data_IF_763661956765
#
_entry.id   IF_763661956765
#
_cell.length_a   1.000
_cell.length_b   1.000
_cell.length_c   1.000
_cell.angle_alpha   90.00
_cell.angle_beta   90.00
_cell.angle_gamma   90.00
#
_symmetry.space_group_name_H-M   'P 1'
#
loop_
_entity.id
_entity.type
_entity.pdbx_description
1 polymer ?
#
# COMPACT_ATOMS: atom_id res chain seq x y z
N UNK A 1 -0.05 -6.70 18.76
CA UNK A 1 0.21 -6.53 17.30
C UNK A 1 -0.35 -7.34 16.10
N UNK A 2 -0.82 -6.55 15.13
CA UNK A 2 -1.60 -7.64 13.88
C UNK A 2 -0.24 -8.41 13.60
N UNK A 3 -0.33 -9.31 12.65
CA UNK A 3 0.89 -9.75 11.84
C UNK A 3 0.77 -9.46 10.34
N UNK A 4 2.22 -9.43 9.61
CA UNK A 4 1.59 -8.93 8.00
C UNK A 4 0.65 -10.20 7.42
N UNK A 5 0.05 -9.55 6.54
CA UNK A 5 -0.57 -10.51 5.54
C UNK A 5 0.17 -11.22 4.45
N UNK A 6 0.07 -12.34 4.43
CA UNK A 6 0.91 -12.61 2.93
C UNK A 6 0.12 -13.97 2.08
N UNK A 7 0.26 -13.61 0.92
CA UNK A 7 -0.59 -14.06 0.31
C UNK A 7 0.62 -15.50 -0.80
N UNK A 8 -0.41 -16.65 -0.50
CA UNK A 8 0.63 -17.63 -0.93
C UNK A 8 -0.03 -18.41 -2.39
N UNK A 9 1.06 -17.85 -3.32
CA UNK A 9 0.26 -18.62 -5.05
C UNK A 9 1.19 -19.97 -5.34
N UNK A 10 0.61 -20.50 -6.20
CA UNK A 10 0.53 -21.87 -6.38
C UNK A 10 -0.47 -22.38 -7.28
N UNK A 11 0.31 -23.89 -8.32
CA UNK A 11 -0.59 -24.95 -9.08
C UNK A 11 -1.40 -25.72 -7.62
N UNK A 12 -2.65 -25.65 -8.36
CA UNK A 12 -3.38 -26.63 -7.32
C UNK A 12 -2.02 -28.40 -7.38
N UNK A 13 -1.44 -28.73 -7.71
CA UNK A 13 -0.62 -29.39 -7.44
C UNK A 13 0.45 -29.39 -6.22
N UNK A 14 0.71 -28.17 -5.74
CA UNK A 14 1.91 -27.82 -4.45
C UNK A 14 1.29 -27.83 -3.46
N UNK A 15 -0.52 -28.25 -3.26
CA UNK A 15 -1.08 -27.91 -2.05
C UNK A 15 -0.33 -28.08 -0.48
N UNK A 16 0.37 -29.08 -0.34
CA UNK A 16 0.75 -29.93 0.41
C UNK A 16 2.19 -29.16 0.80
N UNK A 17 2.76 -28.46 0.12
CA UNK A 17 4.15 -27.24 -0.03
C UNK A 17 3.47 -25.74 0.88
N UNK A 18 2.23 -25.78 0.18
CA UNK A 18 1.44 -24.30 0.35
C UNK A 18 1.25 -24.82 1.97
N UNK A 19 0.38 -25.96 2.59
CA UNK A 19 0.17 -26.05 3.61
C UNK A 19 1.11 -25.89 4.85
N UNK A 20 2.42 -26.83 4.40
CA UNK A 20 3.42 -26.79 5.01
C UNK A 20 4.24 -24.84 5.59
N UNK A 21 4.60 -24.15 4.38
CA UNK A 21 4.55 -23.19 4.26
C UNK A 21 3.87 -22.12 5.42
N UNK A 22 2.59 -22.19 4.78
CA UNK A 22 1.75 -21.80 5.74
C UNK A 22 1.67 -21.90 7.17
N UNK A 23 1.66 -23.32 7.41
CA UNK A 23 1.91 -23.40 8.81
C UNK A 23 3.63 -22.85 9.52
N UNK A 24 4.18 -22.83 8.82
CA UNK A 24 5.32 -22.36 9.34
C UNK A 24 5.80 -20.79 9.06
N UNK A 25 4.80 -20.43 8.34
CA UNK A 25 4.37 -18.67 8.88
C UNK A 25 3.43 -18.10 10.14
N UNK A 26 2.47 -19.28 10.59
CA UNK A 26 1.55 -19.14 11.08
C UNK A 26 1.72 -18.52 12.39
N UNK A 27 3.27 -18.03 12.70
CA UNK A 27 3.39 -17.37 14.05
C UNK A 27 4.20 -16.03 14.03
N UNK A 28 4.50 -15.41 12.47
CA UNK A 28 4.57 -14.13 11.84
C UNK A 28 3.80 -13.61 10.71
N UNK A 29 3.53 -14.17 10.21
CA UNK A 29 2.29 -13.59 9.03
C UNK A 29 0.58 -14.26 9.28
N UNK A 30 -0.26 -13.35 8.89
CA UNK A 30 -1.61 -14.19 8.31
C UNK A 30 -1.51 -14.72 6.86
N UNK A 31 -1.80 -16.05 6.94
CA UNK A 31 -1.12 -16.17 5.80
C UNK A 31 -3.17 -16.47 4.76
N UNK A 32 -2.99 -15.89 4.03
CA UNK A 32 -4.14 -16.15 2.94
C UNK A 32 -3.89 -17.25 1.73
N UNK A 33 -4.28 -18.27 2.21
CA UNK A 33 -4.68 -19.09 0.89
C UNK A 33 -5.26 -18.67 -0.10
N UNK A 34 -4.41 -18.98 -1.44
CA UNK A 34 -5.13 -18.78 -2.62
C UNK A 34 -6.75 -20.08 -2.97
N UNK A 35 -6.71 -20.73 -2.17
CA UNK A 35 -7.96 -21.14 -2.26
C UNK A 35 -8.95 -21.11 -1.83
N UNK A 36 -9.58 -19.88 -1.01
CA UNK A 36 -10.33 -19.99 -0.40
C UNK A 36 -11.39 -18.29 -0.32
N UNK A 37 -11.37 -17.92 -1.68
CA UNK A 37 -12.57 -16.99 -1.99
C UNK A 37 -12.87 -16.62 -3.36
N UNK A 38 -13.49 -17.86 -4.27
CA UNK A 38 -13.48 -17.22 -5.41
C UNK A 38 -15.50 -17.53 -5.89
N UNK A 39 -15.82 -16.20 -5.28
CA UNK A 39 -17.20 -16.55 -5.37
C UNK A 39 -17.84 -16.66 -6.77
N UNK A 40 -19.19 -17.19 -7.26
CA UNK A 40 -19.64 -17.78 -8.55
C UNK A 40 -20.12 -15.56 -8.71
N UNK A 41 -19.74 -15.25 -10.21
CA UNK A 41 -19.92 -13.93 -10.53
C UNK A 41 -18.55 -12.84 -10.51
N UNK A 42 -17.52 -13.15 -9.93
CA UNK A 42 -16.33 -12.37 -10.00
C UNK A 42 -15.52 -12.71 -11.10
N UNK A 43 -14.81 -12.16 -11.73
CA UNK A 43 -13.69 -12.52 -11.98
C UNK A 43 -12.29 -12.62 -11.69
N UNK A 44 -11.89 -13.90 -11.50
CA UNK A 44 -10.42 -14.07 -10.72
C UNK A 44 -9.55 -13.18 -10.94
N UNK A 45 -9.29 -12.66 -11.88
CA UNK A 45 -8.45 -11.86 -11.74
C UNK A 45 -8.60 -10.13 -11.24
N UNK A 46 -9.86 -10.28 -11.24
CA UNK A 46 -10.25 -8.44 -10.29
C UNK A 46 -10.12 -9.31 -8.81
N UNK A 47 -10.51 -10.31 -8.73
CA UNK A 47 -9.52 -11.06 -6.93
C UNK A 47 -8.48 -10.80 -6.49
N UNK A 48 -7.62 -11.33 -7.39
CA UNK A 48 -6.09 -11.12 -6.88
C UNK A 48 -5.54 -9.23 -7.44
N UNK A 49 -6.36 -8.36 -8.39
CA UNK A 49 -5.89 -6.99 -7.65
C UNK A 49 -6.17 -6.92 -6.43
N UNK A 50 -7.65 -6.61 -6.00
CA UNK A 50 -7.52 -6.62 -4.54
C UNK A 50 -6.85 -7.35 -3.71
N UNK A 51 -6.63 -8.67 -4.03
CA UNK A 51 -5.91 -9.31 -2.69
C UNK A 51 -4.20 -8.72 -2.93
N UNK A 52 -3.83 -8.00 -4.06
CA UNK A 52 -2.36 -7.29 -4.34
C UNK A 52 -2.70 -6.37 -3.23
N UNK A 53 -3.74 -5.32 -3.12
CA UNK A 53 -4.00 -4.20 -2.59
C UNK A 53 -4.05 -4.87 -0.87
N UNK A 54 -4.69 -5.87 -0.50
CA UNK A 54 -5.22 -5.64 0.91
C UNK A 54 -3.69 -6.78 1.64
N UNK A 55 -2.97 -7.55 0.70
CA UNK A 55 -1.49 -8.18 1.96
C UNK A 55 -0.04 -6.90 1.40
N UNK A 56 0.62 -7.43 2.68
CA UNK A 56 1.81 -6.99 2.81
C UNK A 56 2.72 -7.64 1.99
N UNK A 57 2.88 -8.85 1.61
CA UNK A 57 3.63 -9.58 1.19
C UNK A 57 3.32 -10.38 0.08
N UNK A 58 3.62 -10.94 -0.59
CA UNK A 58 3.43 -12.41 -1.67
C UNK A 58 4.43 -13.41 -1.82
N UNK A 59 4.34 -14.69 -2.03
CA UNK A 59 5.18 -15.57 -2.02
C UNK A 59 4.35 -16.88 -3.11
N UNK A 60 5.49 -16.91 -4.43
CA UNK A 60 4.76 -17.94 -5.34
C UNK A 60 5.43 -19.32 -5.57
N UNK A 61 5.15 -20.21 -5.49
CA UNK A 61 5.92 -21.46 -5.90
C UNK A 61 5.89 -21.97 -7.29
N UNK A 62 6.92 -21.94 -7.69
CA UNK A 62 7.14 -22.18 -9.25
C UNK A 62 7.91 -23.47 -9.21
N UNK A 63 7.30 -24.42 -9.41
CA UNK A 63 7.35 -26.05 -9.52
C UNK A 63 7.69 -26.60 -11.44
N UNK A 64 7.69 -27.74 -10.93
CA UNK A 64 7.70 -28.24 -12.03
C UNK A 64 6.79 -29.04 -12.90
N UNK A 65 5.73 -28.18 -12.87
CA UNK A 65 4.09 -28.55 -13.68
C UNK A 65 3.72 -28.52 -14.79
N UNK A 66 4.49 -28.05 -15.23
CA UNK A 66 4.58 -28.10 -17.15
C UNK A 66 5.89 -28.46 -17.74
N UNK A 67 5.47 -29.53 -18.83
CA UNK A 67 6.90 -29.77 -19.54
C UNK A 67 6.39 -29.66 -20.53
N UNK A 68 7.86 -28.85 -21.50
CA UNK A 68 7.65 -28.80 -22.29
C UNK A 68 8.85 -29.71 -23.42
N UNK A 69 8.46 -30.54 -24.33
CA UNK A 69 9.65 -31.03 -25.10
C UNK A 69 10.05 -30.28 -25.89
N UNK A 70 11.18 -29.51 -26.44
CA UNK A 70 11.90 -29.38 -27.41
C UNK A 70 12.50 -30.28 -28.17
N UNK A 71 11.97 -30.07 -29.02
CA UNK A 71 12.46 -31.76 -29.71
C UNK A 71 12.25 -32.44 -29.80
N UNK A 72 12.27 -33.87 -30.52
CA UNK A 72 12.18 -35.22 -30.20
C UNK A 72 13.87 -35.79 -29.96
N UNK A 73 14.80 -34.98 -29.66
CA UNK A 73 16.32 -35.17 -29.27
C UNK A 73 16.92 -34.63 -27.95
N UNK A 74 15.87 -33.72 -26.81
CA UNK A 74 16.75 -33.36 -25.50
C UNK A 74 14.99 -33.71 -25.19
N UNK A 75 15.66 -34.07 -23.62
CA UNK A 75 15.10 -34.29 -23.04
C UNK A 75 14.35 -32.82 -22.08
N UNK A 76 12.82 -33.47 -21.81
CA UNK A 76 11.71 -31.81 -21.73
C UNK A 76 12.27 -31.55 -20.57
N UNK A 77 11.78 -29.57 -20.70
CA UNK A 77 11.99 -29.24 -19.75
C UNK A 77 11.00 -28.63 -18.98
N UNK A 78 11.22 -29.01 -18.03
CA UNK A 78 9.85 -28.53 -16.51
C UNK A 78 10.31 -26.98 -16.33
N UNK A 79 9.04 -26.42 -16.51
CA UNK A 79 8.41 -24.63 -16.21
C UNK A 79 7.50 -24.72 -14.78
N UNK A 80 7.54 -23.32 -14.23
CA UNK A 80 6.03 -23.48 -13.87
C UNK A 80 5.58 -23.21 -14.84
N UNK A 81 3.68 -22.96 -13.94
CA UNK A 81 2.51 -22.49 -15.01
C UNK A 81 2.13 -21.58 -15.13
N UNK A 82 1.95 -21.17 -16.23
CA UNK A 82 2.27 -19.55 -16.94
C UNK A 82 1.06 -18.53 -16.04
N UNK A 83 0.15 -19.61 -15.57
CA UNK A 83 -0.78 -18.46 -14.63
C UNK A 83 -0.26 -17.60 -13.19
N UNK A 84 0.58 -18.84 -12.52
CA UNK A 84 1.59 -18.40 -11.64
C UNK A 84 2.82 -17.41 -11.79
N UNK A 85 2.84 -17.53 -12.73
CA UNK A 85 3.76 -16.60 -13.35
C UNK A 85 3.50 -15.34 -13.28
N UNK A 86 2.03 -15.21 -13.97
CA UNK A 86 1.69 -14.06 -14.67
C UNK A 86 1.15 -13.35 -13.02
N UNK A 87 0.32 -13.94 -11.57
CA UNK A 87 0.09 -13.75 -10.42
C UNK A 87 1.21 -13.31 -9.59
N UNK A 88 2.29 -13.73 -10.16
CA UNK A 88 3.52 -13.22 -9.26
C UNK A 88 4.03 -11.93 -10.29
N UNK A 89 4.18 -11.49 -11.66
CA UNK A 89 4.33 -10.32 -12.12
C UNK A 89 2.84 -8.79 -11.56
N UNK A 90 1.69 -9.81 -11.65
CA UNK A 90 0.88 -8.79 -10.55
C UNK A 90 1.44 -8.33 -9.24
N UNK A 91 1.38 -8.99 -8.23
CA UNK A 91 1.67 -9.36 -6.79
C UNK A 91 3.38 -7.93 -6.93
N UNK A 92 4.28 -8.58 -7.68
CA UNK A 92 5.57 -7.75 -8.21
C UNK A 92 4.96 -6.62 -8.38
N UNK A 93 4.27 -6.39 -9.22
CA UNK A 93 3.92 -4.76 -9.71
C UNK A 93 3.06 -3.53 -8.72
N UNK A 94 2.32 -4.34 -7.97
CA UNK A 94 2.10 -3.78 -6.81
C UNK A 94 2.83 -3.60 -5.85
N UNK A 95 2.89 -5.06 -5.24
CA UNK A 95 3.95 -4.62 -4.14
C UNK A 95 5.34 -4.64 -4.04
N UNK A 96 6.03 -4.49 -5.33
CA UNK A 96 7.11 -4.44 -5.28
C UNK A 96 8.38 -6.10 -5.40
N UNK A 97 9.08 -5.88 -5.71
CA UNK A 97 10.05 -7.09 -5.83
C UNK A 97 10.58 -7.33 -4.38
N UNK A 98 10.76 -6.99 -3.54
CA UNK A 98 11.20 -7.28 -2.41
C UNK A 98 10.34 -7.20 -1.44
N UNK A 99 9.07 -7.52 -1.72
CA UNK A 99 7.96 -8.27 -0.61
C UNK A 99 7.37 -9.44 -1.74
N UNK A 100 8.03 -9.91 -3.24
CA UNK A 100 7.42 -10.62 -3.80
C UNK A 100 8.37 -11.90 -3.32
N UNK A 101 8.58 -12.74 -3.13
CA UNK A 101 9.39 -14.10 -3.40
C UNK A 101 8.97 -15.03 -4.24
N UNK A 102 9.96 -15.50 -4.76
CA UNK A 102 9.44 -17.08 -5.47
C UNK A 102 10.57 -18.15 -5.12
N UNK A 103 9.47 -19.29 -4.92
CA UNK A 103 10.13 -20.29 -4.43
C UNK A 103 10.61 -20.91 -5.56
N UNK A 104 11.67 -21.52 -6.44
CA UNK A 104 12.00 -21.75 -7.20
C UNK A 104 12.32 -23.21 -7.32
N UNK A 105 11.76 -24.31 -7.88
CA UNK A 105 12.37 -25.71 -7.79
C UNK A 105 13.47 -25.76 -8.76
N UNK A 106 14.37 -26.64 -8.04
CA UNK A 106 15.68 -27.08 -8.58
C UNK A 106 15.08 -27.91 -10.20
N UNK A 107 15.97 -27.82 -11.30
CA UNK A 107 15.10 -27.91 -12.40
C UNK A 107 14.25 -27.60 -12.93
N UNK A 108 13.51 -26.89 -12.85
CA UNK A 108 12.47 -25.90 -13.32
C UNK A 108 13.14 -24.86 -14.21
N UNK A 109 12.46 -24.58 -14.99
CA UNK A 109 12.47 -23.07 -15.96
C UNK A 109 12.29 -22.10 -15.14
N UNK A 110 13.37 -20.63 -15.00
CA UNK A 110 13.03 -19.15 -15.01
C UNK A 110 12.74 -18.63 -16.05
N UNK A 111 11.53 -18.06 -16.40
CA UNK A 111 11.76 -16.94 -17.06
C UNK A 111 12.95 -15.65 -17.31
N UNK A 112 13.67 -15.67 -18.29
CA UNK A 112 15.19 -15.18 -18.02
C UNK A 112 14.64 -13.74 -18.16
N UNK A 113 13.61 -12.89 -18.01
CA UNK A 113 13.55 -11.61 -17.11
C UNK A 113 13.37 -11.27 -15.79
N UNK A 114 13.19 -12.76 -15.23
CA UNK A 114 13.27 -12.87 -13.64
C UNK A 114 14.83 -13.56 -13.47
N UNK A 115 15.57 -13.68 -13.95
CA UNK A 115 17.03 -13.81 -13.59
C UNK A 115 17.44 -13.37 -12.99
N UNK A 116 17.25 -11.83 -13.01
CA UNK A 116 17.81 -10.98 -11.85
C UNK A 116 17.11 -10.90 -10.37
N UNK A 117 15.91 -11.37 -10.06
CA UNK A 117 15.76 -11.51 -8.89
C UNK A 117 16.37 -12.64 -8.11
N UNK A 118 16.40 -12.69 -6.71
CA UNK A 118 17.09 -13.28 -6.04
C UNK A 118 15.45 -14.49 -5.63
N UNK A 119 15.82 -15.23 -6.04
CA UNK A 119 14.98 -16.50 -5.70
C UNK A 119 15.77 -17.57 -4.29
N UNK A 120 14.37 -17.97 -3.84
CA UNK A 120 14.66 -19.14 -3.03
C UNK A 120 14.67 -20.59 -3.60
N UNK A 121 15.73 -21.12 -3.95
CA UNK A 121 15.74 -22.44 -4.40
C UNK A 121 15.26 -23.90 -3.43
N UNK A 122 14.36 -24.70 -3.72
CA UNK A 122 14.45 -26.23 -3.00
C UNK A 122 14.18 -26.92 -4.40
N UNK A 123 14.64 -28.15 -3.41
CA UNK A 123 14.20 -29.71 -4.28
C UNK A 123 12.84 -30.17 -4.05
N UNK A 124 12.44 -30.51 -5.15
CA UNK A 124 10.97 -30.40 -4.96
C UNK A 124 10.64 -32.35 -4.21
N UNK A 125 12.10 -32.82 -4.25
CA UNK A 125 11.39 -34.10 -2.83
C UNK A 125 12.05 -33.58 -1.55
N UNK A 126 10.99 -32.14 -1.06
CA UNK A 126 11.55 -31.81 -0.10
C UNK A 126 11.50 -32.71 1.12
N UNK A 127 12.79 -32.24 1.82
CA UNK A 127 12.44 -33.02 3.24
C UNK A 127 11.62 -31.96 4.40
N UNK A 128 11.23 -32.14 5.42
CA UNK A 128 11.10 -31.20 6.60
C UNK A 128 12.41 -30.45 7.28
N UNK A 129 13.78 -30.21 6.59
CA UNK A 129 14.56 -30.04 7.13
C UNK A 129 15.07 -28.30 6.12
N UNK A 130 14.82 -28.75 4.71
CA UNK A 130 14.78 -27.83 3.99
C UNK A 130 13.34 -27.22 3.92
N UNK A 131 11.87 -27.52 4.26
CA UNK A 131 10.99 -26.44 4.23
C UNK A 131 11.53 -25.91 5.37
N UNK A 132 12.10 -26.51 6.41
CA UNK A 132 12.38 -25.08 7.81
C UNK A 132 13.38 -23.92 7.16
N UNK A 133 14.59 -24.25 6.46
CA UNK A 133 14.99 -23.44 5.62
C UNK A 133 14.54 -22.50 4.84
N UNK A 134 13.13 -22.70 3.88
CA UNK A 134 12.52 -21.55 3.24
C UNK A 134 11.58 -21.23 4.34
N UNK A 135 10.67 -21.52 4.94
CA UNK A 135 10.27 -20.68 6.27
C UNK A 135 11.04 -19.96 6.54
N UNK A 136 12.06 -20.35 7.13
CA UNK A 136 13.52 -19.07 8.08
C UNK A 136 13.74 -17.77 7.01
N UNK A 137 14.02 -18.68 5.96
CA UNK A 137 14.30 -17.44 4.88
C UNK A 137 13.31 -16.56 4.81
N UNK A 138 11.83 -16.96 4.63
CA UNK A 138 10.16 -15.94 4.55
C UNK A 138 10.22 -15.58 5.74
N UNK A 139 10.70 -15.96 7.03
CA UNK A 139 10.62 -15.24 8.40
C UNK A 139 11.13 -13.66 8.61
N UNK A 140 12.93 -14.16 7.88
CA UNK A 140 13.59 -12.98 8.20
C UNK A 140 13.35 -12.06 6.90
N UNK A 141 12.52 -12.54 5.55
CA UNK A 141 12.69 -11.79 5.10
C UNK A 141 11.44 -10.79 5.47
N UNK A 142 10.32 -11.23 6.11
CA UNK A 142 8.81 -10.32 6.53
C UNK A 142 9.24 -9.79 7.40
N UNK A 143 10.64 -10.04 8.70
CA UNK A 143 10.69 -9.39 9.72
C UNK A 143 11.86 -8.39 8.91
N UNK A 144 12.74 -8.39 8.32
CA UNK A 144 13.14 -6.91 7.34
C UNK A 144 12.77 -6.15 6.99
N UNK A 145 11.61 -6.31 6.22
CA UNK A 145 10.75 -6.03 5.57
C UNK A 145 9.58 -4.77 6.34
N UNK A 146 9.29 -5.81 7.13
CA UNK A 146 7.98 -5.00 8.18
C UNK A 146 6.77 -5.32 7.09
N UNK A 147 5.46 -5.00 7.91
CA UNK A 147 4.60 -4.56 7.45
C UNK A 147 4.17 -3.68 5.93
N UNK A 148 3.84 -3.44 5.08
CA UNK A 148 3.80 -2.93 3.74
C UNK A 148 2.81 -1.44 5.08
N UNK A 149 3.68 -0.34 3.93
CA UNK A 149 3.02 0.84 5.36
C UNK A 149 1.90 1.16 5.45
N UNK A 150 1.22 0.61 6.77
CA UNK A 150 -0.52 1.37 6.20
C UNK A 150 -0.78 2.46 6.70
N UNK A 151 0.40 3.32 6.28
CA UNK A 151 0.09 4.98 6.29
C UNK A 151 0.32 4.72 4.59
N UNK A 152 1.29 4.59 3.81
CA UNK A 152 1.51 4.48 2.31
C UNK A 152 -0.04 4.67 1.50
N UNK A 153 0.26 5.73 1.28
CA UNK A 153 -1.11 5.68 -0.44
C UNK A 153 -1.87 7.02 0.06
N UNK A 154 -3.00 7.26 -0.77
CA UNK A 154 -3.97 8.40 -0.89
C UNK A 154 -4.96 7.98 0.23
N UNK A 155 -5.03 9.61 0.51
CA UNK A 155 -5.89 9.74 1.65
C UNK A 155 -7.15 11.29 1.68
N UNK A 156 -8.11 11.00 2.15
CA UNK A 156 -8.95 11.81 1.95
C UNK A 156 -8.42 12.45 3.39
N UNK A 157 -8.63 13.19 4.21
CA UNK A 157 -8.03 14.20 5.50
C UNK A 157 -9.41 15.13 5.34
N UNK A 158 -10.19 14.67 6.21
CA UNK A 158 -11.76 15.65 6.76
C UNK A 158 -11.02 16.39 7.85
N UNK A 159 -11.06 18.28 8.08
CA UNK A 159 -11.14 18.44 9.08
C UNK A 159 -12.29 18.17 9.92
N UNK A 160 -12.05 18.02 11.70
CA UNK A 160 -12.99 17.72 12.56
C UNK A 160 -13.01 19.49 13.42
N UNK A 161 -11.97 20.10 13.29
CA UNK A 161 -11.99 21.25 14.38
C UNK A 161 -12.95 22.17 13.96
N UNK A 162 -13.48 23.11 14.37
CA UNK A 162 -14.28 24.37 14.01
C UNK A 162 -13.74 25.64 12.96
N UNK A 163 -13.95 25.87 11.86
CA UNK A 163 -13.22 26.41 10.87
C UNK A 163 -12.84 27.52 11.35
N UNK A 164 -12.12 28.89 10.46
CA UNK A 164 -11.81 30.10 10.78
C UNK A 164 -11.25 30.38 9.59
N UNK A 165 -11.24 32.11 9.46
CA UNK A 165 -10.46 32.50 8.51
C UNK A 165 -8.79 32.04 8.38
N UNK A 166 -8.65 31.91 9.85
CA UNK A 166 -7.19 31.43 10.39
C UNK A 166 -6.73 29.93 9.35
N UNK A 167 -7.43 29.12 9.87
CA UNK A 167 -7.62 27.84 9.16
C UNK A 167 -8.67 27.10 8.50
N UNK A 168 -8.99 27.75 7.39
CA UNK A 168 -10.02 27.55 6.07
C UNK A 168 -10.53 26.01 5.92
N UNK A 169 -9.70 24.94 5.84
CA UNK A 169 -8.91 23.98 5.13
C UNK A 169 -10.28 22.83 5.63
N UNK A 170 -11.47 22.70 4.74
CA UNK A 170 -12.42 21.95 5.12
C UNK A 170 -11.90 20.17 4.89
N UNK A 171 -11.64 20.24 3.62
CA UNK A 171 -11.00 19.04 3.16
C UNK A 171 -9.83 18.67 2.31
N UNK A 172 -9.12 17.55 2.32
CA UNK A 172 -7.39 17.84 1.73
C UNK A 172 -7.50 16.49 1.43
N UNK A 173 -6.45 16.21 0.03
CA UNK A 173 -6.26 14.69 -0.32
C UNK A 173 -4.76 15.23 -0.25
N UNK A 174 -3.94 13.66 0.45
CA UNK A 174 -2.72 13.65 0.95
C UNK A 174 -2.32 12.48 0.21
N UNK A 175 -1.22 12.40 -0.41
CA UNK A 175 -0.40 11.53 -0.23
C UNK A 175 1.05 10.88 0.22
N UNK A 176 0.80 9.84 0.58
CA UNK A 176 2.04 9.41 1.96
C UNK A 176 2.67 8.25 0.78
N UNK A 177 4.53 8.58 0.81
CA UNK A 177 5.22 7.85 -0.10
C UNK A 177 6.13 7.54 0.27
N UNK A 178 6.57 6.63 0.04
CA UNK A 178 8.60 6.67 0.27
C UNK A 178 9.14 6.52 -0.80
N UNK A 179 10.27 7.44 -0.66
CA UNK A 179 11.22 7.72 -2.12
C UNK A 179 12.18 6.35 -2.00
N UNK A 180 12.80 6.63 -3.05
CA UNK A 180 14.54 5.58 -3.59
C UNK A 180 15.08 4.58 -2.37
N UNK A 181 15.35 5.49 -1.18
CA UNK A 181 15.96 5.45 -0.10
C UNK A 181 15.03 5.29 0.97
N UNK A 182 13.91 4.96 1.03
CA UNK A 182 12.79 4.82 2.14
C UNK A 182 12.20 5.81 3.01
N UNK A 183 12.98 6.83 2.56
CA UNK A 183 12.13 8.27 3.76
C UNK A 183 10.98 8.27 3.24
N UNK A 184 9.90 8.62 4.23
CA UNK A 184 8.61 9.05 4.01
C UNK A 184 8.35 10.21 3.79
N UNK A 185 7.78 10.51 2.70
CA UNK A 185 7.06 12.17 2.51
C UNK A 185 5.48 12.14 2.09
N UNK A 186 4.78 13.15 2.88
CA UNK A 186 3.64 13.60 2.54
C UNK A 186 3.30 14.71 1.47
N UNK A 187 3.07 14.80 1.03
CA UNK A 187 1.93 15.81 -0.25
C UNK A 187 0.41 16.47 -0.29
N UNK A 188 0.25 17.02 0.20
CA UNK A 188 -1.20 17.19 -0.18
C UNK A 188 -1.92 18.79 -0.42
N UNK A 189 -3.03 18.56 -1.04
CA UNK A 189 -3.91 20.03 -1.39
C UNK A 189 -4.78 19.81 -0.24
N UNK A 190 -5.24 20.97 -0.17
CA UNK A 190 -6.50 21.65 0.53
C UNK A 190 -7.65 22.36 -0.20
N UNK A 191 -9.12 22.15 0.59
CA UNK A 191 -10.16 22.87 -0.02
C UNK A 191 -10.66 23.39 0.86
N UNK A 192 -11.51 24.96 0.44
CA UNK A 192 -12.28 25.52 1.09
C UNK A 192 -13.44 24.85 1.50
N UNK A 193 -14.95 25.37 2.23
CA UNK A 193 -16.16 24.60 1.98
C UNK A 193 -16.80 24.98 0.94
N UNK A 194 -16.12 25.93 0.09
CA UNK A 194 -17.15 26.62 -1.48
C UNK A 194 -16.03 25.65 -2.32
N UNK A 195 -15.08 25.13 -2.19
CA UNK A 195 -14.46 24.23 -3.30
C UNK A 195 -13.03 25.15 -3.80
N UNK A 196 -12.82 26.21 -3.31
CA UNK A 196 -11.67 26.61 -3.69
C UNK A 196 -10.43 26.40 -2.88
N UNK A 197 -9.25 26.02 -3.29
CA UNK A 197 -8.21 25.95 -3.19
C UNK A 197 -7.98 26.77 -1.80
N UNK A 198 -7.37 26.10 -1.05
CA UNK A 198 -6.88 26.31 0.79
C UNK A 198 -5.46 26.59 0.64
N UNK A 199 -4.76 25.44 0.14
CA UNK A 199 -3.57 25.39 0.56
C UNK A 199 -2.68 24.21 -0.68
N UNK A 200 -1.41 23.92 -0.30
CA UNK A 200 -0.76 23.26 -0.73
C UNK A 200 0.53 22.84 -0.01
N UNK A 201 0.60 21.95 0.71
CA UNK A 201 1.75 21.58 1.47
C UNK A 201 2.57 20.22 0.96
N UNK A 202 3.86 19.99 1.88
CA UNK A 202 4.43 18.86 2.00
C UNK A 202 5.21 18.49 3.24
N UNK A 203 5.63 17.18 3.30
CA UNK A 203 6.56 16.85 4.11
C UNK A 203 8.11 17.58 4.24
N UNK A 204 9.14 18.23 5.07
CA UNK A 204 10.29 18.04 5.03
C UNK A 204 10.97 16.74 5.71
N UNK A 205 10.54 16.50 6.51
CA UNK A 205 10.61 15.54 7.61
C UNK A 205 9.42 14.41 7.85
N UNK A 206 9.77 13.36 8.04
CA UNK A 206 8.32 12.39 7.91
C UNK A 206 9.20 11.00 8.36
N UNK A 207 8.04 10.42 10.00
CA UNK A 207 8.75 9.46 10.64
C UNK A 207 7.44 8.49 10.77
N UNK A 208 7.90 7.21 10.89
CA UNK A 208 7.11 5.86 10.85
C UNK A 208 7.09 6.41 12.16
N UNK A 209 5.70 5.21 13.14
CA UNK A 209 5.10 4.81 14.05
C UNK A 209 5.01 3.45 13.79
N UNK A 210 5.14 2.41 14.56
CA UNK A 210 5.19 1.15 13.91
C UNK A 210 4.04 0.76 15.35
N UNK A 211 4.05 1.54 16.62
CA UNK A 211 2.92 1.35 17.64
C UNK A 211 2.32 2.41 18.61
N UNK A 212 1.25 2.83 18.25
CA UNK A 212 0.39 2.54 17.36
C UNK A 212 0.69 2.96 15.54
N UNK A 213 0.94 2.19 14.38
CA UNK A 213 0.70 2.38 13.34
C UNK A 213 1.01 3.89 12.59
N UNK A 214 1.38 4.58 12.28
CA UNK A 214 1.02 6.05 11.98
C UNK A 214 2.45 7.04 11.32
N UNK A 215 2.20 8.17 11.33
CA UNK A 215 3.58 8.94 10.81
C UNK A 215 3.26 10.27 11.80
N UNK A 216 4.72 10.84 12.15
CA UNK A 216 4.76 12.01 12.72
C UNK A 216 5.63 13.10 11.90
N UNK A 217 5.11 13.65 10.99
CA UNK A 217 5.56 15.11 10.06
C UNK A 217 5.56 16.29 10.48
N UNK A 218 6.88 17.00 10.06
CA UNK A 218 7.15 18.50 9.99
C UNK A 218 6.66 18.57 8.41
N UNK A 219 5.97 19.72 8.47
CA UNK A 219 5.48 20.17 6.90
C UNK A 219 5.54 21.70 6.65
N UNK A 220 5.39 22.42 5.99
CA UNK A 220 5.38 23.11 4.75
C UNK A 220 4.70 23.60 3.76
N UNK A 221 4.02 24.52 3.93
CA UNK A 221 2.84 24.32 3.00
C UNK A 221 2.59 26.36 2.58
N UNK A 222 1.93 26.57 1.40
CA UNK A 222 1.80 27.76 0.76
C UNK A 222 0.17 27.73 0.77
N UNK A 223 -0.21 28.76 0.55
CA UNK A 223 -1.92 29.79 0.35
C UNK A 223 -1.90 30.21 -0.89
N UNK A 224 -1.89 29.48 -1.89
CA UNK A 224 -2.06 30.08 -3.54
C UNK A 224 -2.70 31.25 -3.71
N UNK A 225 -3.96 31.43 -2.78
CA UNK A 225 -4.90 32.88 -3.31
C UNK A 225 -4.51 33.52 -1.42
N UNK A 226 -3.87 34.01 -1.15
CA UNK A 226 -3.41 34.69 0.23
C UNK A 226 -2.81 35.60 -0.36
N UNK A 227 -3.43 37.05 -0.25
CA UNK A 227 -2.38 38.50 -0.72
C UNK A 227 -1.02 38.00 -0.35
N UNK A 228 -0.49 37.88 0.80
CA UNK A 228 1.14 38.16 0.66
C UNK A 228 1.72 36.85 0.71
N UNK A 229 1.08 35.71 0.47
CA UNK A 229 1.55 34.30 0.21
C UNK A 229 2.52 33.88 1.54
N UNK A 230 2.39 33.57 2.39
CA UNK A 230 2.70 33.65 3.70
C UNK A 230 3.70 31.93 3.46
N UNK A 231 4.35 31.80 4.00
CA UNK A 231 4.96 30.27 4.50
C UNK A 231 4.79 29.66 5.57
N UNK A 232 3.36 28.83 5.18
CA UNK A 232 3.38 27.78 5.99
C UNK A 232 3.92 26.72 7.15
N UNK A 233 4.19 26.48 7.98
CA UNK A 233 4.52 25.30 8.58
C UNK A 233 3.90 24.66 10.14
N UNK A 234 4.23 23.49 10.26
CA UNK A 234 4.00 22.60 11.08
C UNK A 234 3.82 21.22 11.55
N UNK A 235 3.53 20.52 12.36
CA UNK A 235 3.16 19.24 12.26
C UNK A 235 2.24 18.36 12.38
N UNK A 236 2.23 17.43 11.84
CA UNK A 236 1.01 16.69 11.66
C UNK A 236 1.21 15.10 12.52
N UNK A 237 0.38 14.24 12.67
CA UNK A 237 0.27 13.30 13.45
C UNK A 237 -1.10 12.35 12.85
N UNK A 238 -0.67 11.25 11.93
CA UNK A 238 -1.57 10.39 11.61
C UNK A 238 -1.13 9.24 12.44
N UNK A 239 -2.65 8.94 12.86
CA UNK A 239 -2.63 7.37 13.72
C UNK A 239 -3.07 6.06 12.85
N UNK A 240 -3.22 5.19 12.30
CA UNK A 240 -4.07 4.17 12.00
C UNK A 240 -4.50 3.24 12.41
N UNK A 241 -6.06 3.32 11.91
CA UNK A 241 -7.17 2.66 12.68
C UNK A 241 -6.90 1.29 12.24
N UNK A 242 -7.33 1.24 10.88
CA UNK A 242 -7.41 0.06 10.15
C UNK A 242 -6.75 0.87 8.50
N UNK A 243 -7.29 -0.58 7.54
CA UNK A 243 -6.50 0.07 6.60
C UNK A 243 -7.27 0.99 5.70
N UNK A 244 -7.94 1.51 6.38
CA UNK A 244 -9.09 2.61 5.17
C UNK A 244 -9.70 3.52 6.12
N UNK A 245 -8.87 3.60 7.52
CA UNK A 245 -9.12 4.62 7.75
C UNK A 245 -8.13 5.29 9.37
N UNK A 246 -8.10 6.44 9.63
CA UNK A 246 -7.02 7.36 10.58
C UNK A 246 -7.42 8.07 11.18
N UNK A 247 -6.46 8.26 12.45
CA UNK A 247 -7.33 9.56 12.99
C UNK A 247 -5.77 10.09 13.21
N UNK A 248 -6.51 12.09 13.56
CA UNK A 248 -4.58 12.62 13.72
C UNK A 248 -4.80 13.90 13.80
N UNK A 249 -4.21 14.86 13.91
CA UNK A 249 -3.90 16.57 13.70
C UNK A 249 -3.01 17.04 13.06
N UNK A 250 -3.32 18.46 12.93
CA UNK A 250 -2.06 18.94 12.50
C UNK A 250 -2.09 19.88 13.07
N UNK A 251 -0.74 20.96 13.37
CA UNK A 251 -0.94 22.02 13.38
C UNK A 251 -0.73 23.19 12.11
N UNK A 252 -0.55 24.28 12.25
CA UNK A 252 -0.54 25.57 11.35
C UNK A 252 -0.26 26.48 11.83
N UNK A 253 1.26 26.95 11.78
CA UNK A 253 1.73 27.98 11.77
C UNK A 253 1.83 29.10 10.70
N UNK A 254 2.50 30.41 10.81
CA UNK A 254 2.97 31.54 9.64
C UNK A 254 3.82 31.99 10.17
N UNK A 255 5.22 32.19 9.11
CA UNK A 255 6.31 33.18 9.22
C UNK A 255 5.89 34.77 9.46
N UNK A 256 4.77 35.34 8.76
CA UNK A 256 4.39 36.19 8.84
C UNK A 256 3.54 36.90 9.60
N UNK A 257 2.26 36.21 10.30
CA UNK A 257 1.35 35.86 11.27
C UNK A 257 2.01 34.88 12.33
N UNK A 258 2.29 35.70 13.82
CA UNK A 258 2.57 35.53 14.57
C UNK A 258 1.22 34.89 15.49
N UNK A 259 -0.07 35.24 15.03
CA UNK A 259 -1.18 34.86 15.39
C UNK A 259 -1.43 33.69 15.11
N UNK A 260 -1.31 33.35 13.97
CA UNK A 260 -1.65 31.81 13.56
C UNK A 260 -0.79 30.84 14.07
N UNK A 261 -1.29 30.38 15.14
CA UNK A 261 -1.14 28.69 15.72
C UNK A 261 -2.52 27.77 16.37
N UNK A 262 -2.34 27.51 14.95
CA UNK A 262 -4.35 26.46 14.93
C UNK A 262 -3.85 25.17 15.13
N UNK A 263 -4.57 24.29 15.94
CA UNK A 263 -4.06 22.82 15.92
C UNK A 263 -5.81 22.04 15.68
N UNK A 264 -6.00 21.38 14.34
CA UNK A 264 -6.70 20.96 14.25
C UNK A 264 -6.77 19.43 14.07
N UNK A 265 -7.61 19.10 14.55
CA UNK A 265 -7.78 17.54 14.30
C UNK A 265 -9.04 16.91 13.29
N UNK A 266 -8.48 16.08 12.93
CA UNK A 266 -9.07 15.50 11.97
C UNK A 266 -9.62 13.78 11.28
N UNK A 267 -9.73 12.89 10.67
CA UNK A 267 -10.15 12.08 10.36
C UNK A 267 -9.31 11.73 8.35
N UNK A 268 -8.86 10.66 8.39
CA UNK A 268 -8.52 10.30 6.93
C UNK A 268 -9.06 8.79 7.17
N UNK A 269 -9.39 8.76 5.27
CA UNK A 269 -10.65 7.85 4.58
C UNK A 269 -9.40 7.63 3.49
N UNK A 270 -9.12 6.43 3.12
CA UNK A 270 -8.60 5.79 1.84
C UNK A 270 -8.73 6.35 0.55
N UNK A 271 -8.42 7.13 -0.16
CA UNK A 271 -8.64 7.67 -1.34
C UNK A 271 -8.62 6.81 -2.72
N UNK A 272 -9.32 6.84 -3.48
CA UNK A 272 -9.60 6.18 -4.71
C UNK A 272 -8.26 6.70 -6.08
N UNK A 273 -7.50 5.68 -6.43
CA UNK A 273 -6.62 6.59 -7.31
C UNK A 273 -7.13 7.26 -8.56
N UNK A 274 -7.93 7.42 -8.46
CA UNK A 274 -8.92 8.08 -9.74
C UNK A 274 -9.63 9.23 -9.29
N UNK A 275 -9.69 9.11 -7.85
CA UNK A 275 -9.62 10.73 -7.50
C UNK A 275 -8.81 11.74 -7.72
N UNK A 276 -7.02 11.22 -7.38
CA UNK A 276 -5.75 11.87 -7.53
C UNK A 276 -5.93 12.34 -9.30
N UNK A 277 -6.14 11.12 -9.79
CA UNK A 277 -5.76 11.46 -11.50
C UNK A 277 -6.80 12.44 -12.04
N UNK A 278 -7.92 12.86 -11.55
CA UNK A 278 -8.93 13.10 -12.00
C UNK A 278 -8.73 15.32 -11.57
N UNK A 279 -8.54 14.86 -10.15
CA UNK A 279 -7.51 16.44 -9.49
C UNK A 279 -6.49 16.98 -10.37
N UNK A 280 -5.47 16.10 -10.84
CA UNK A 280 -4.51 16.56 -11.46
C UNK A 280 -5.13 16.40 -13.36
N UNK A 281 -5.48 16.20 -13.84
CA UNK A 281 -5.95 16.40 -15.39
C UNK A 281 -7.25 16.23 -15.50
N UNK A 282 -8.18 15.91 -14.96
CA UNK A 282 -9.94 16.21 -14.91
C UNK A 282 -10.04 17.73 -15.94
N UNK A 283 -11.28 17.32 -16.27
CA UNK A 283 -11.48 19.35 -16.63
C UNK A 283 -11.76 20.07 -14.75
N UNK A 284 -11.91 21.38 -14.96
CA UNK A 284 -12.48 22.03 -14.15
C UNK A 284 -13.96 21.38 -13.21
N UNK A 285 -14.72 21.00 -14.35
CA UNK A 285 -16.39 20.86 -13.88
C UNK A 285 -16.08 19.59 -13.39
N UNK A 286 -15.23 18.34 -13.76
CA UNK A 286 -15.39 16.91 -12.96
C UNK A 286 -14.37 17.67 -11.55
N UNK A 287 -13.51 18.01 -11.57
CA UNK A 287 -12.57 18.59 -10.12
C UNK A 287 -13.68 19.35 -9.40
N UNK A 288 -14.24 20.09 -9.29
CA UNK A 288 -15.56 20.89 -8.68
C UNK A 288 -16.21 19.61 -8.11
N UNK A 289 -17.09 18.98 -9.38
CA UNK A 289 -17.65 17.74 -8.70
C UNK A 289 -17.32 16.63 -7.56
N UNK A 290 -15.68 16.53 -7.65
CA UNK A 290 -15.29 15.46 -6.88
C UNK A 290 -15.01 16.44 -5.52
N UNK A 291 -15.00 17.30 -5.97
CA UNK A 291 -14.26 18.41 -4.40
C UNK A 291 -16.27 18.65 -3.75
N UNK A 292 -16.59 18.84 -4.57
CA UNK A 292 -17.88 19.35 -3.85
C UNK A 292 -18.95 17.97 -3.20
N UNK A 293 -18.40 16.70 -3.90
CA UNK A 293 -18.95 15.81 -3.34
C UNK A 293 -18.24 15.12 -1.81
N UNK A 294 -16.95 15.22 -2.15
CA UNK A 294 -16.09 15.32 -0.54
C UNK A 294 -16.46 16.18 0.68
N UNK A 295 -17.02 17.10 0.17
CA UNK A 295 -17.22 18.42 0.54
C UNK A 295 -19.14 17.97 1.73
N UNK A 296 -19.74 17.07 0.84
CA UNK A 296 -21.24 16.92 1.70
C UNK A 296 -20.37 15.32 2.59
N UNK A 297 -20.11 14.66 2.18
CA UNK A 297 -19.65 13.59 3.24
C UNK A 297 -18.81 14.56 4.11
N UNK A 298 -18.18 14.98 3.92
CA UNK A 298 -17.65 15.97 5.40
C UNK A 298 -18.65 16.86 6.44
N UNK A 299 -19.80 17.67 5.73
CA UNK A 299 -20.96 18.16 6.20
C UNK A 299 -21.50 16.61 7.45
N UNK A 300 -21.79 15.69 6.38
CA UNK A 300 -22.77 14.64 6.97
C UNK A 300 -21.74 14.26 8.08
N UNK A 301 -20.53 13.71 7.82
CA UNK A 301 -19.32 13.24 9.31
C UNK A 301 -19.31 13.99 10.37
N UNK A 302 -19.10 15.55 9.91
CA UNK A 302 -18.77 16.78 11.07
C UNK A 302 -20.07 16.45 11.97
N UNK A 303 -21.63 16.42 11.16
CA UNK A 303 -22.73 16.81 11.77
C UNK A 303 -22.77 15.36 12.64
N UNK A 304 -22.14 14.07 12.88
CA UNK A 304 -22.25 13.54 13.38
C UNK A 304 -21.76 13.03 14.53
N UNK A 305 -20.66 13.60 15.09
CA UNK A 305 -19.84 14.13 15.90
C UNK A 305 -20.37 14.70 17.24
#
# INVERSE_FOLDING_TARGET
MNKPRIFLGSSGKQAELLDAIASGLADVADVEPWTTTFNPGRGTLDRLVELSQEVDFAAFVFAQDDWTSADAAEPGQASPRDNVVFEAGLFGGTLGMRRTFILHANGSKLPSDLLGLTTVRYDPATGAEELRGITEKLRQAIATEGRRGAVEGLWWQLSLTARSEREPSAVSLLRISRDRDGSLNVNGRAWQEDGTLSARYWSEAAKERRDPAGILYFWKGERPRHPDAPQLEGTGEIRVESADRATGYWTTRSDRDPALNARTAGIYLRADPADLQLLDSGSEEERAHLIGQRLQEWKSAANAF
#
